data_IF_975844421593
#
_entry.id   IF_975844421593
#
_cell.length_a   1.000
_cell.length_b   1.000
_cell.length_c   1.000
_cell.angle_alpha   90.00
_cell.angle_beta   90.00
_cell.angle_gamma   90.00
#
_symmetry.space_group_name_H-M   'P 1'
#
loop_
_entity.id
_entity.type
_entity.pdbx_description
1 polymer ?
#
# COMPACT_ATOMS: atom_id res chain seq x y z
N UNK A 1 35.32 -39.43 -44.11
CA UNK A 1 36.61 -40.07 -43.12
C UNK A 1 36.51 -39.83 -41.63
N UNK A 2 36.87 -40.70 -41.01
CA UNK A 2 36.33 -41.17 -39.30
C UNK A 2 35.25 -40.45 -38.58
N UNK A 3 34.61 -41.80 -37.43
CA UNK A 3 34.05 -41.91 -37.03
C UNK A 3 34.96 -41.92 -35.46
N UNK A 4 34.12 -41.36 -34.47
CA UNK A 4 33.77 -41.62 -33.38
C UNK A 4 33.63 -40.77 -32.19
N UNK A 5 32.11 -40.69 -31.29
CA UNK A 5 31.87 -41.19 -30.05
C UNK A 5 32.54 -41.15 -28.82
N UNK A 6 32.04 -40.51 -27.79
CA UNK A 6 31.05 -40.66 -27.03
C UNK A 6 30.90 -40.36 -25.91
N UNK A 7 29.66 -39.81 -25.09
CA UNK A 7 29.26 -39.95 -23.36
C UNK A 7 29.02 -38.91 -23.41
N UNK A 8 27.33 -39.22 -22.69
CA UNK A 8 26.41 -40.00 -22.11
C UNK A 8 25.22 -39.44 -22.00
N UNK A 9 23.79 -40.08 -22.27
CA UNK A 9 22.74 -39.73 -22.03
C UNK A 9 22.55 -40.02 -20.24
N UNK A 10 21.68 -39.11 -20.34
CA UNK A 10 20.37 -39.61 -18.40
C UNK A 10 18.99 -38.83 -18.82
N UNK A 11 17.96 -39.59 -18.68
CA UNK A 11 16.48 -39.49 -18.48
C UNK A 11 15.41 -38.64 -19.22
N UNK A 12 15.48 -39.08 -20.57
CA UNK A 12 13.71 -39.13 -21.30
C UNK A 12 12.95 -39.90 -20.97
N UNK A 13 11.68 -39.32 -20.67
CA UNK A 13 10.73 -40.13 -20.03
C UNK A 13 9.58 -40.25 -18.65
N UNK A 14 9.31 -38.87 -18.78
CA UNK A 14 7.56 -38.80 -17.99
C UNK A 14 6.63 -38.19 -18.94
N UNK A 15 6.89 -38.05 -20.16
CA UNK A 15 6.06 -36.75 -20.79
C UNK A 15 4.91 -37.93 -21.64
N UNK A 16 3.91 -37.94 -21.80
CA UNK A 16 2.50 -38.52 -21.98
C UNK A 16 2.40 -40.17 -21.80
N UNK A 17 1.29 -39.77 -20.46
CA UNK A 17 0.12 -40.62 -20.95
C UNK A 17 -1.01 -40.59 -19.25
N UNK A 18 -1.83 -39.61 -19.90
CA UNK A 18 -2.74 -39.77 -18.86
C UNK A 18 -4.30 -38.75 -19.27
N UNK A 19 -4.18 -39.22 -20.27
CA UNK A 19 -5.21 -37.58 -20.75
C UNK A 19 -6.50 -39.00 -21.30
N UNK A 20 -7.22 -39.26 -19.86
CA UNK A 20 -8.86 -39.39 -20.17
C UNK A 20 -9.83 -40.09 -19.52
N UNK A 21 -10.69 -39.57 -18.77
CA UNK A 21 -11.55 -40.19 -17.76
C UNK A 21 -11.68 -40.64 -16.25
N UNK A 22 -11.52 -39.35 -15.38
CA UNK A 22 -13.07 -39.68 -14.53
C UNK A 22 -13.47 -38.19 -14.40
N UNK A 23 -14.85 -38.27 -14.51
CA UNK A 23 -15.46 -37.70 -14.73
C UNK A 23 -16.45 -37.54 -13.58
N UNK A 24 -16.47 -36.26 -12.74
CA UNK A 24 -17.70 -35.96 -11.94
C UNK A 24 -17.39 -36.33 -10.49
N UNK A 25 -17.43 -36.07 -9.14
CA UNK A 25 -18.08 -35.21 -8.18
C UNK A 25 -17.31 -34.77 -7.29
N UNK A 26 -17.56 -33.20 -7.15
CA UNK A 26 -17.83 -32.83 -5.83
C UNK A 26 -16.59 -32.72 -4.95
N UNK A 27 -15.87 -30.94 -5.32
CA UNK A 27 -15.87 -30.76 -4.52
C UNK A 27 -15.20 -29.32 -5.01
N UNK A 28 -15.70 -27.82 -5.52
CA UNK A 28 -15.76 -26.90 -5.31
C UNK A 28 -14.82 -26.39 -4.24
N UNK A 29 -13.29 -26.39 -4.29
CA UNK A 29 -12.90 -25.02 -3.32
C UNK A 29 -13.53 -23.85 -3.61
N UNK A 30 -14.42 -23.27 -3.33
CA UNK A 30 -14.95 -21.96 -3.35
C UNK A 30 -13.83 -21.01 -3.35
N UNK A 31 -13.16 -20.68 -4.45
CA UNK A 31 -12.23 -19.31 -4.72
C UNK A 31 -13.25 -18.48 -4.30
N UNK A 32 -12.88 -18.25 -3.24
CA UNK A 32 -13.37 -16.73 -2.46
C UNK A 32 -12.99 -16.01 -3.63
N UNK A 33 -14.11 -15.47 -4.02
CA UNK A 33 -14.27 -14.33 -4.79
C UNK A 33 -13.94 -13.31 -4.13
N UNK A 34 -12.60 -12.55 -4.94
CA UNK A 34 -12.51 -11.68 -4.22
C UNK A 34 -13.00 -10.51 -4.43
N UNK A 35 -13.43 -9.51 -2.96
CA UNK A 35 -14.73 -8.63 -3.01
C UNK A 35 -14.09 -7.81 -3.60
N UNK A 36 -15.25 -6.95 -4.55
CA UNK A 36 -15.01 -6.17 -5.80
C UNK A 36 -14.61 -4.87 -4.95
N UNK A 37 -13.89 -4.59 -5.84
CA UNK A 37 -12.87 -2.77 -5.57
C UNK A 37 -14.19 -1.66 -5.65
N UNK A 38 -13.93 -0.94 -4.45
CA UNK A 38 -14.75 0.31 -4.27
C UNK A 38 -13.99 1.36 -3.96
N UNK A 39 -14.25 2.66 -4.34
CA UNK A 39 -13.69 3.43 -4.28
C UNK A 39 -14.43 4.93 -3.88
N UNK A 40 -13.47 5.32 -2.83
CA UNK A 40 -14.03 6.47 -1.90
C UNK A 40 -13.28 7.39 -2.14
N UNK A 41 -13.56 8.53 -2.46
CA UNK A 41 -13.20 9.58 -3.64
C UNK A 41 -13.27 11.29 -2.00
N UNK A 42 -12.38 12.36 -1.89
CA UNK A 42 -12.85 13.21 -2.04
C UNK A 42 -11.49 14.21 -0.89
N UNK A 43 -11.48 15.03 0.14
CA UNK A 43 -10.31 15.93 0.07
C UNK A 43 -9.68 15.75 1.63
N UNK A 44 -8.25 16.25 2.06
CA UNK A 44 -8.24 16.34 2.88
C UNK A 44 -7.78 17.82 3.14
N UNK A 45 -7.41 18.72 4.62
CA UNK A 45 -6.63 19.57 5.26
C UNK A 45 -5.35 18.60 5.68
N UNK A 46 -4.62 19.14 5.78
CA UNK A 46 -3.41 18.45 6.42
C UNK A 46 -2.03 19.75 7.48
N UNK A 47 -2.12 19.66 8.87
CA UNK A 47 -0.96 20.04 9.47
C UNK A 47 -0.05 19.58 9.72
N UNK A 48 1.27 19.90 9.68
CA UNK A 48 2.24 19.10 9.93
C UNK A 48 2.89 20.24 11.00
N UNK A 49 3.30 19.75 12.26
CA UNK A 49 4.21 20.20 13.30
C UNK A 49 4.83 19.84 13.77
N UNK A 50 6.31 20.32 13.64
CA UNK A 50 7.88 19.61 13.96
C UNK A 50 7.39 19.04 15.60
N UNK A 51 8.46 17.79 15.29
CA UNK A 51 8.47 16.81 16.57
C UNK A 51 10.09 17.18 17.13
N UNK A 52 10.47 16.80 17.64
CA UNK A 52 11.43 16.75 19.08
C UNK A 52 12.93 17.20 17.72
N UNK A 53 14.07 17.70 17.79
CA UNK A 53 15.06 17.68 17.09
C UNK A 53 15.94 16.59 17.13
N UNK A 54 16.09 15.60 16.21
CA UNK A 54 17.19 14.68 15.74
C UNK A 54 18.64 14.81 15.81
N UNK A 55 19.37 14.77 16.67
CA UNK A 55 20.87 14.45 16.37
C UNK A 55 21.24 14.24 14.60
N UNK A 56 22.57 15.05 14.36
CA UNK A 56 22.75 15.13 13.12
C UNK A 56 23.55 14.21 13.33
N UNK A 57 24.01 12.77 12.66
CA UNK A 57 25.26 12.19 12.88
C UNK A 57 25.89 11.69 11.00
N UNK A 58 27.10 11.74 10.71
CA UNK A 58 27.75 12.43 9.99
C UNK A 58 27.16 12.85 8.81
N UNK A 59 26.51 14.02 8.58
CA UNK A 59 25.84 15.11 8.12
C UNK A 59 24.77 14.79 7.55
N UNK A 60 24.01 13.58 8.09
CA UNK A 60 22.79 13.10 7.98
C UNK A 60 21.76 13.34 9.15
N UNK A 61 20.76 13.81 8.99
CA UNK A 61 19.53 13.85 9.89
C UNK A 61 18.36 13.46 9.77
N UNK A 62 17.33 13.57 10.92
CA UNK A 62 16.05 13.48 10.41
C UNK A 62 15.15 14.51 11.02
N UNK A 63 14.46 14.60 9.91
CA UNK A 63 13.26 15.26 10.42
C UNK A 63 12.35 14.19 10.97
N UNK A 64 11.67 14.90 11.83
CA UNK A 64 9.94 13.97 12.49
C UNK A 64 9.31 15.27 12.56
N UNK A 65 7.75 14.63 12.17
CA UNK A 65 6.31 15.48 11.93
C UNK A 65 5.21 14.89 12.61
N UNK A 66 4.51 15.70 13.33
CA UNK A 66 3.28 15.40 14.39
C UNK A 66 2.26 16.08 12.73
N UNK A 67 1.33 14.48 12.70
CA UNK A 67 0.68 15.03 11.26
C UNK A 67 -0.82 15.12 12.25
N UNK A 68 -1.76 16.02 11.48
CA UNK A 68 -3.14 15.72 12.00
C UNK A 68 -3.58 16.24 10.81
N UNK A 69 -4.71 15.28 10.25
CA UNK A 69 -5.69 15.80 9.39
C UNK A 69 -7.51 16.03 9.20
N UNK A 70 -8.30 16.38 8.38
CA UNK A 70 -9.11 16.08 8.24
C UNK A 70 -9.71 16.03 7.16
N UNK A 71 -10.59 14.62 6.77
CA UNK A 71 -11.15 14.28 5.75
C UNK A 71 -12.45 14.30 5.25
N UNK A 72 -12.74 14.76 4.55
CA UNK A 72 -13.93 14.57 3.83
C UNK A 72 -14.51 14.49 2.53
N UNK A 73 -15.72 13.82 2.03
CA UNK A 73 -16.10 12.86 1.26
C UNK A 73 -16.58 11.63 1.78
N UNK A 74 -16.45 10.63 0.64
CA UNK A 74 -15.96 8.82 0.55
C UNK A 74 -15.75 8.54 2.63
N UNK A 75 -14.22 9.46 2.95
CA UNK A 75 -13.59 9.42 4.15
C UNK A 75 -14.33 10.78 4.72
N UNK A 76 -15.04 10.61 5.73
CA UNK A 76 -15.44 12.00 7.06
C UNK A 76 -14.59 11.42 8.16
N UNK A 77 -13.56 11.94 8.67
CA UNK A 77 -12.51 11.24 9.66
C UNK A 77 -11.81 12.50 10.15
N UNK A 78 -11.13 11.86 11.00
CA UNK A 78 -9.70 13.12 11.56
C UNK A 78 -8.74 11.90 11.45
N UNK A 79 -7.42 12.42 10.61
CA UNK A 79 -6.38 11.38 10.90
C UNK A 79 -5.48 12.31 11.84
N UNK A 80 -4.66 11.66 12.33
CA UNK A 80 -3.21 11.63 13.36
C UNK A 80 -2.61 10.49 13.16
N UNK A 81 -1.49 11.18 13.36
CA UNK A 81 -0.28 10.54 12.92
C UNK A 81 1.62 10.96 12.47
N UNK A 82 2.71 10.48 12.29
CA UNK A 82 3.64 10.52 12.74
C UNK A 82 4.54 10.41 11.19
N UNK A 83 5.30 11.21 10.44
CA UNK A 83 5.83 11.52 9.62
C UNK A 83 7.81 11.34 10.01
N UNK A 84 8.44 10.63 9.23
CA UNK A 84 9.70 10.86 9.59
C UNK A 84 9.87 11.30 8.00
N UNK A 85 11.55 12.11 7.65
CA UNK A 85 12.11 12.29 6.58
C UNK A 85 13.23 12.32 6.84
N UNK A 86 13.95 12.37 5.58
CA UNK A 86 15.40 12.04 5.74
C UNK A 86 15.88 12.65 4.07
N UNK A 87 17.39 12.98 3.69
CA UNK A 87 17.53 13.05 2.65
C UNK A 87 19.34 13.79 3.05
N UNK A 88 19.49 13.64 1.65
CA UNK A 88 21.53 14.03 1.70
C UNK A 88 21.30 16.22 2.32
N UNK A 89 22.10 16.52 2.87
CA UNK A 89 21.90 17.64 3.70
C UNK A 89 22.05 19.23 2.37
N UNK A 90 20.95 20.04 2.95
CA UNK A 90 20.87 20.81 1.74
C UNK A 90 20.16 20.59 -0.10
N UNK A 91 20.04 19.20 0.02
CA UNK A 91 19.09 18.86 -0.86
C UNK A 91 17.70 18.94 -1.02
N UNK A 92 16.77 19.73 -2.12
CA UNK A 92 15.35 19.30 -2.31
C UNK A 92 15.00 18.84 -3.29
N UNK A 93 16.02 17.62 -4.01
CA UNK A 93 15.30 17.38 -4.94
C UNK A 93 15.95 15.58 -4.29
N UNK A 94 16.22 15.79 -3.47
CA UNK A 94 16.49 13.74 -2.71
C UNK A 94 16.53 13.75 -1.74
N UNK A 95 15.13 12.60 -1.61
CA UNK A 95 15.10 12.09 0.19
C UNK A 95 13.99 11.31 -0.07
N UNK A 96 13.76 11.16 1.69
CA UNK A 96 12.92 9.90 1.60
C UNK A 96 11.70 10.40 2.95
N UNK A 97 10.67 9.53 2.60
CA UNK A 97 10.09 9.96 3.80
C UNK A 97 8.83 8.70 4.31
N UNK A 98 8.87 8.55 5.69
CA UNK A 98 7.53 7.67 5.74
C UNK A 98 6.98 8.22 6.63
N UNK A 99 5.67 7.72 6.55
CA UNK A 99 4.37 7.91 7.96
C UNK A 99 3.37 6.78 8.40
N UNK A 100 3.34 6.84 9.59
CA UNK A 100 2.00 6.30 9.82
C UNK A 100 0.95 6.84 10.70
N UNK A 101 -0.13 6.70 9.95
CA UNK A 101 -1.43 7.79 9.96
C UNK A 101 -2.75 7.17 10.42
N UNK A 102 -3.10 7.03 12.36
CA UNK A 102 -4.38 6.19 12.31
C UNK A 102 -5.52 7.29 11.46
N UNK A 103 -6.19 7.08 10.82
CA UNK A 103 -8.08 7.87 10.59
C UNK A 103 -8.95 7.09 11.49
N UNK A 104 -9.83 8.15 11.88
CA UNK A 104 -10.56 7.66 12.62
C UNK A 104 -12.09 8.40 12.61
N UNK A 105 -13.04 7.88 12.39
CA UNK A 105 -14.36 8.19 11.24
C UNK A 105 -15.33 7.50 10.88
N UNK A 106 -15.47 7.68 9.59
CA UNK A 106 -16.66 7.05 8.39
C UNK A 106 -15.91 6.61 7.30
N UNK A 107 -15.85 5.31 6.47
CA UNK A 107 -15.94 5.18 5.59
C UNK A 107 -17.16 4.84 4.96
N UNK A 108 -17.39 5.46 4.08
CA UNK A 108 -18.88 5.47 3.17
C UNK A 108 -19.86 4.94 4.37
N UNK A 109 -20.23 6.02 4.87
CA UNK A 109 -20.67 5.47 6.53
C UNK A 109 -20.67 4.51 7.01
N UNK A 110 -19.90 3.75 6.48
CA UNK A 110 -19.16 2.74 7.87
C UNK A 110 -18.29 2.93 8.90
N UNK A 111 -18.76 3.18 10.27
CA UNK A 111 -18.17 3.40 11.26
C UNK A 111 -16.89 2.35 12.00
N UNK A 112 -15.87 3.10 11.83
CA UNK A 112 -14.20 2.36 12.69
C UNK A 112 -13.16 3.49 12.82
N UNK A 113 -11.76 2.94 12.36
CA UNK A 113 -10.90 3.58 12.33
C UNK A 113 -9.70 2.13 11.53
N UNK A 114 -8.69 2.75 10.67
CA UNK A 114 -7.69 2.27 10.40
C UNK A 114 -6.44 2.81 10.55
N UNK A 115 -5.00 2.28 9.91
CA UNK A 115 -4.09 2.65 9.62
C UNK A 115 -3.73 3.12 8.26
N UNK A 116 -3.24 4.32 7.66
CA UNK A 116 -2.52 4.08 6.62
C UNK A 116 -1.00 4.00 6.78
N UNK A 117 -0.15 3.88 5.94
CA UNK A 117 1.44 3.94 5.88
C UNK A 117 2.02 4.53 4.37
N UNK A 118 3.02 5.14 4.44
CA UNK A 118 2.81 5.65 3.78
C UNK A 118 4.79 5.59 3.58
N UNK A 119 4.57 6.05 1.93
CA UNK A 119 6.20 5.95 1.71
C UNK A 119 6.58 6.77 0.55
N UNK A 120 7.20 7.93 0.65
CA UNK A 120 7.24 8.64 -0.98
C UNK A 120 8.91 9.27 -0.72
N UNK A 121 9.54 8.78 -1.72
CA UNK A 121 10.86 9.00 -2.55
C UNK A 121 10.57 9.96 -3.56
N UNK A 122 11.84 11.04 -3.11
CA UNK A 122 12.00 11.98 -4.21
C UNK A 122 13.86 11.53 -4.59
N UNK A 123 13.79 11.93 -6.18
CA UNK A 123 14.90 11.29 -6.68
C UNK A 123 15.19 12.29 -8.13
N UNK A 124 15.86 12.19 -9.20
CA UNK A 124 16.73 12.10 -10.14
C UNK A 124 14.87 12.37 -11.36
N UNK A 125 14.51 10.84 -11.06
CA UNK A 125 13.13 10.14 -11.48
C UNK A 125 12.12 11.23 -11.61
N UNK A 126 12.04 11.74 -10.36
CA UNK A 126 10.86 12.75 -9.97
C UNK A 126 10.55 12.11 -8.60
N UNK A 127 9.15 11.91 -8.46
CA UNK A 127 8.31 11.85 -7.33
C UNK A 127 7.92 10.75 -6.83
N UNK A 128 7.96 9.48 -6.49
CA UNK A 128 7.08 8.45 -6.03
C UNK A 128 6.32 8.04 -4.92
N UNK A 129 4.89 8.13 -4.60
CA UNK A 129 4.59 7.91 -3.51
C UNK A 129 3.89 6.44 -3.31
N UNK A 130 3.68 5.83 -2.43
CA UNK A 130 2.84 5.07 -1.91
C UNK A 130 1.86 4.67 -0.56
N UNK A 131 0.86 4.85 -1.09
CA UNK A 131 -0.05 4.92 0.62
C UNK A 131 -0.78 3.70 0.49
N UNK A 132 -1.01 3.49 1.68
CA UNK A 132 -1.39 1.64 1.66
C UNK A 132 -2.23 1.88 3.12
N UNK A 133 -3.60 1.08 3.39
CA UNK A 133 -4.06 0.74 4.11
C UNK A 133 -3.16 -0.81 5.08
N UNK A 134 -2.57 -0.31 6.35
CA UNK A 134 -2.17 -1.66 7.08
C UNK A 134 -3.01 -2.62 7.62
N UNK A 135 -2.58 -4.11 6.77
CA UNK A 135 -3.07 -4.79 7.04
C UNK A 135 -3.59 -5.26 7.97
N UNK A 136 -4.91 -5.91 8.49
CA UNK A 136 -5.61 -5.79 9.80
C UNK A 136 -6.04 -4.80 10.87
N UNK A 137 -5.71 -3.85 9.90
CA UNK A 137 -5.39 -2.19 11.29
C UNK A 137 -7.30 -2.01 11.16
N UNK A 138 -7.67 -2.46 10.37
CA UNK A 138 -9.52 -2.30 10.06
C UNK A 138 -10.54 -2.17 11.52
N UNK A 139 -11.19 -1.43 12.52
CA UNK A 139 -11.70 -1.90 12.90
C UNK A 139 -13.28 -1.64 13.15
N UNK A 140 -14.47 -1.84 13.60
CA UNK A 140 -15.76 -1.17 13.91
C UNK A 140 -16.14 -2.28 12.70
N UNK A 141 -16.76 -1.73 11.83
CA UNK A 141 -17.77 -2.07 10.83
C UNK A 141 -16.43 -1.54 9.20
N UNK A 142 -15.40 -1.47 9.97
CA UNK A 142 -13.87 -1.86 8.52
C UNK A 142 -13.30 -2.49 9.01
N UNK A 143 -13.49 -3.59 9.83
CA UNK A 143 -12.79 -4.81 10.27
C UNK A 143 -12.74 -5.32 8.48
N UNK A 144 -11.17 -5.84 8.46
CA UNK A 144 -10.94 -6.68 7.19
C UNK A 144 -10.64 -5.69 5.93
N UNK A 145 -10.66 -4.30 6.19
CA UNK A 145 -10.42 -3.39 5.28
C UNK A 145 -8.80 -3.80 4.44
N UNK A 146 -8.75 -3.54 3.46
CA UNK A 146 -7.74 -3.25 2.18
C UNK A 146 -8.15 -2.22 1.76
N UNK A 147 -7.04 -1.72 0.95
CA UNK A 147 -6.39 -0.36 -0.02
C UNK A 147 -5.50 0.54 -0.36
N UNK A 148 -5.66 0.98 -1.49
CA UNK A 148 -4.31 1.56 -1.80
C UNK A 148 -5.16 3.01 -2.41
N UNK A 149 -4.33 4.27 -1.09
CA UNK A 149 -5.09 5.61 -1.56
C UNK A 149 -4.07 6.52 -2.25
N UNK A 150 -4.66 6.78 -3.35
CA UNK A 150 -4.33 7.64 -4.20
C UNK A 150 -4.39 9.59 -3.97
N UNK A 151 -3.14 10.42 -4.11
CA UNK A 151 -3.20 11.56 -3.37
C UNK A 151 -3.06 12.27 -4.97
N UNK A 152 -3.99 13.41 -5.34
CA UNK A 152 -3.47 13.94 -6.44
C UNK A 152 -3.58 15.74 -5.35
N UNK A 153 -2.64 16.52 -6.04
CA UNK A 153 -3.01 17.87 -5.51
C UNK A 153 -3.10 18.96 -6.67
N UNK A 154 -4.20 19.57 -7.14
CA UNK A 154 -4.29 20.32 -7.35
C UNK A 154 -5.26 22.36 -6.74
N UNK A 155 -4.53 22.43 -7.14
CA UNK A 155 -4.86 24.46 -6.78
C UNK A 155 -4.37 24.42 -5.46
N UNK A 156 -3.53 23.43 -4.83
CA UNK A 156 -3.55 23.40 -3.21
C UNK A 156 -4.14 22.30 -2.70
N UNK A 157 -5.26 21.82 -3.33
CA UNK A 157 -6.22 21.06 -2.38
C UNK A 157 -5.27 19.74 -2.37
N UNK A 158 -5.93 19.08 -1.76
CA UNK A 158 -5.71 17.57 -1.52
C UNK A 158 -7.11 16.52 -1.96
N UNK A 159 -6.65 15.97 -2.95
CA UNK A 159 -7.69 15.21 -3.27
C UNK A 159 -7.28 13.87 -2.90
N UNK A 160 -7.78 12.66 -2.58
CA UNK A 160 -7.71 11.65 -2.65
C UNK A 160 -8.90 10.52 -3.34
N UNK A 161 -8.26 9.51 -3.50
CA UNK A 161 -8.94 8.00 -4.00
C UNK A 161 -8.75 6.83 -3.55
N UNK A 162 -9.77 6.30 -2.72
CA UNK A 162 -9.54 4.95 -1.26
C UNK A 162 -10.05 4.02 -2.50
N UNK A 163 -8.99 3.27 -3.14
CA UNK A 163 -9.71 1.90 -4.01
C UNK A 163 -9.35 0.79 -2.69
N UNK A 164 -10.59 0.62 -2.21
CA UNK A 164 -10.38 -0.12 -1.43
C UNK A 164 -11.59 -1.57 -1.55
N UNK A 165 -11.72 -2.48 -0.50
CA UNK A 165 -11.90 -3.79 -0.25
C UNK A 165 -12.24 -3.75 1.07
N UNK A 166 -14.01 -4.49 1.64
CA UNK A 166 -14.24 -4.89 2.89
C UNK A 166 -14.78 -6.40 2.15
N UNK A 167 -14.83 -7.15 3.31
CA UNK A 167 -15.60 -8.47 3.50
C UNK A 167 -16.92 -8.23 3.54
N UNK A 168 -17.82 -8.96 2.27
CA UNK A 168 -19.21 -9.00 2.01
C UNK A 168 -19.19 -9.40 3.65
N UNK A 169 -20.39 -8.37 4.28
CA UNK A 169 -21.06 -8.89 5.60
C UNK A 169 -22.30 -10.16 5.76
#
# INVERSE_FOLDING_TARGET
MRVLTARGYSVLIALLLVVMMVGIIGAGAAGAQEAPVRHATGTFEVTMAPGDEEQVEAGLGLSRYVLSKTFQGGITAVGAGQMLAGGPPGSETAGTYVALERVVGTLDGRSGAFLLAHRGDINSEGYSLSITVVPGSGTGDLTGLSGDFALTITDGIHHYDLAYRLPDS
#
